data_IF_201776241794
#
_entry.id   IF_201776241794
#
_cell.length_a   1.000
_cell.length_b   1.000
_cell.length_c   1.000
_cell.angle_alpha   90.00
_cell.angle_beta   90.00
_cell.angle_gamma   90.00
#
_symmetry.space_group_name_H-M   'P 1'
#
loop_
_entity.id
_entity.type
_entity.pdbx_description
1 polymer ?
#
# COMPACT_ATOMS: atom_id res chain seq x y z
N UNK A 1 -2.71 11.27 7.43
CA UNK A 1 -3.74 12.02 8.41
C UNK A 1 -3.13 12.39 9.53
N UNK A 2 -3.22 13.56 9.87
CA UNK A 2 -2.72 14.52 10.69
C UNK A 2 -3.18 14.57 12.17
N UNK A 3 -3.49 13.08 13.01
CA UNK A 3 -3.64 13.38 14.39
C UNK A 3 -2.64 14.43 15.03
N UNK A 4 -3.43 15.88 15.42
CA UNK A 4 -2.53 16.45 16.39
C UNK A 4 -2.39 15.82 17.52
N UNK A 5 -1.99 16.95 18.59
CA UNK A 5 -1.82 16.31 19.69
C UNK A 5 -2.76 15.85 20.37
N UNK A 6 -4.08 15.42 19.99
CA UNK A 6 -5.13 15.05 20.46
C UNK A 6 -4.57 13.12 20.91
N UNK A 7 -5.72 12.73 21.69
CA UNK A 7 -5.75 11.71 22.06
C UNK A 7 -6.48 10.77 21.17
N UNK A 8 -6.26 9.71 20.28
CA UNK A 8 -7.21 8.58 19.41
C UNK A 8 -8.32 8.48 20.35
N UNK A 9 -9.37 9.03 19.54
CA UNK A 9 -10.61 9.15 19.71
C UNK A 9 -11.60 7.81 19.08
N UNK A 10 -10.55 6.72 18.73
CA UNK A 10 -11.19 5.56 18.06
C UNK A 10 -10.46 4.59 17.36
N UNK A 11 -10.60 3.43 17.47
CA UNK A 11 -9.53 1.93 16.72
C UNK A 11 -8.90 2.28 16.23
N UNK A 12 -9.37 2.70 15.04
CA UNK A 12 -8.57 2.75 13.79
C UNK A 12 -7.19 4.35 14.14
N UNK A 13 -7.38 5.34 14.52
CA UNK A 13 -6.45 6.42 15.07
C UNK A 13 -5.81 5.98 15.76
N UNK A 14 -5.81 4.82 17.16
CA UNK A 14 -5.04 4.17 17.84
C UNK A 14 -4.23 2.97 16.87
N UNK A 15 -4.73 2.42 15.90
CA UNK A 15 -3.78 2.06 15.35
C UNK A 15 -2.92 2.56 14.68
N UNK A 16 -3.07 4.19 13.81
CA UNK A 16 -2.33 4.73 13.17
C UNK A 16 -1.34 5.34 14.09
N UNK A 17 -1.63 5.93 15.01
CA UNK A 17 -0.40 6.34 16.45
C UNK A 17 0.14 5.34 16.80
N UNK A 18 0.07 3.99 17.07
CA UNK A 18 0.82 2.27 16.86
C UNK A 18 1.70 2.87 15.74
N UNK A 19 0.93 2.52 14.92
CA UNK A 19 2.28 2.29 13.76
C UNK A 19 2.92 3.14 13.29
N UNK A 20 2.62 4.35 13.47
CA UNK A 20 3.71 6.05 13.19
C UNK A 20 5.23 5.42 14.69
N UNK A 21 4.26 5.29 15.85
CA UNK A 21 5.32 4.75 16.85
C UNK A 21 6.52 4.23 16.83
N UNK A 22 5.87 2.73 15.95
CA UNK A 22 6.66 1.77 15.42
C UNK A 22 7.77 2.01 14.52
N UNK A 23 7.07 2.99 13.37
CA UNK A 23 8.38 2.87 12.40
C UNK A 23 9.50 4.13 12.75
N UNK A 24 9.15 4.97 13.94
CA UNK A 24 9.81 6.05 14.67
C UNK A 24 10.99 5.08 15.40
N UNK A 25 10.79 3.79 16.41
CA UNK A 25 10.99 3.18 16.81
C UNK A 25 12.38 1.96 16.34
N UNK A 26 11.54 1.66 14.92
CA UNK A 26 12.71 1.06 13.87
C UNK A 26 13.36 1.68 13.33
N UNK A 27 13.33 3.43 12.67
CA UNK A 27 14.28 4.43 12.16
C UNK A 27 15.27 4.71 13.49
N UNK A 28 14.81 4.63 14.78
CA UNK A 28 15.75 5.28 15.71
C UNK A 28 17.16 4.61 16.12
N UNK A 29 16.16 2.65 16.34
CA UNK A 29 17.14 1.63 17.10
C UNK A 29 17.36 0.74 16.27
N UNK A 30 17.47 1.14 14.78
CA UNK A 30 17.45 0.03 13.85
C UNK A 30 16.63 -1.28 13.92
N UNK A 31 16.95 -2.30 12.87
CA UNK A 31 16.02 -2.60 12.40
C UNK A 31 16.81 -4.23 13.33
N UNK A 32 16.57 -4.81 14.60
CA UNK A 32 16.90 -5.72 15.32
C UNK A 32 15.54 -6.21 16.00
N UNK A 33 16.23 -7.27 16.56
CA UNK A 33 14.90 -8.38 17.37
C UNK A 33 14.76 -7.57 18.83
N UNK A 34 15.05 -7.13 19.48
CA UNK A 34 15.14 -6.21 20.55
C UNK A 34 14.49 -5.16 20.55
N UNK A 35 14.20 -4.07 19.10
CA UNK A 35 13.34 -3.47 18.23
C UNK A 35 12.18 -3.59 17.84
N UNK A 36 12.12 -5.05 17.58
CA UNK A 36 10.75 -5.32 17.10
C UNK A 36 10.08 -6.37 18.20
N UNK A 37 10.50 -6.41 19.19
CA UNK A 37 10.12 -6.98 20.40
C UNK A 37 8.76 -5.76 20.75
N UNK A 38 9.83 -4.48 20.91
CA UNK A 38 9.18 -3.40 21.93
C UNK A 38 7.72 -3.15 20.82
N UNK A 39 8.30 -2.93 19.39
CA UNK A 39 7.01 -2.32 18.15
C UNK A 39 5.68 -3.66 18.64
N UNK A 40 6.12 -5.29 18.91
CA UNK A 40 4.95 -6.61 19.58
C UNK A 40 3.97 -6.01 20.14
N UNK A 41 4.91 -4.79 21.35
CA UNK A 41 4.59 -4.78 22.64
C UNK A 41 3.59 -3.33 22.05
N UNK A 42 3.62 -2.40 21.34
CA UNK A 42 2.74 -1.75 21.38
C UNK A 42 1.72 -1.99 20.73
N UNK A 43 0.93 -3.32 19.91
CA UNK A 43 0.24 -3.90 19.63
C UNK A 43 -0.63 -5.01 20.01
N UNK A 44 0.00 -5.16 21.73
CA UNK A 44 -0.16 -5.77 23.01
C UNK A 44 -0.57 -7.63 21.99
N UNK A 45 0.42 -7.76 21.09
CA UNK A 45 0.71 -8.89 20.51
C UNK A 45 1.52 -10.13 21.36
N UNK A 46 1.41 -11.08 20.93
CA UNK A 46 2.37 -12.32 21.46
C UNK A 46 3.30 -13.02 21.01
N UNK A 47 4.41 -12.55 20.97
CA UNK A 47 5.28 -13.07 19.80
C UNK A 47 5.74 -14.68 20.48
N UNK A 48 5.72 -15.55 19.69
CA UNK A 48 5.81 -16.76 20.21
C UNK A 48 7.58 -17.01 19.89
N UNK A 49 8.12 -17.49 20.67
CA UNK A 49 9.33 -17.79 21.16
C UNK A 49 10.13 -18.65 19.69
N UNK A 50 9.39 -19.44 18.93
CA UNK A 50 9.92 -19.74 17.47
C UNK A 50 9.72 -19.13 16.20
N UNK A 51 8.53 -18.14 16.40
CA UNK A 51 8.78 -17.42 15.26
C UNK A 51 9.66 -16.17 15.49
N UNK A 52 9.97 -15.58 16.80
CA UNK A 52 11.28 -14.76 17.38
C UNK A 52 12.32 -15.06 17.04
N UNK A 53 12.73 -16.61 17.39
CA UNK A 53 14.06 -17.15 17.42
C UNK A 53 14.49 -17.06 15.40
N UNK A 54 13.19 -17.48 14.74
CA UNK A 54 13.14 -17.90 12.81
C UNK A 54 13.80 -15.95 12.65
N UNK A 55 12.73 -15.23 13.22
CA UNK A 55 13.15 -14.13 12.38
C UNK A 55 14.38 -13.55 13.17
N UNK A 56 15.15 -14.21 14.14
CA UNK A 56 16.50 -13.64 15.42
C UNK A 56 17.49 -14.08 13.72
N UNK A 57 17.50 -15.39 14.00
CA UNK A 57 18.21 -15.89 12.77
C UNK A 57 18.10 -15.38 11.38
N UNK A 58 16.98 -15.02 10.81
CA UNK A 58 17.04 -14.29 9.64
C UNK A 58 17.63 -13.23 9.49
N UNK A 59 17.47 -12.37 10.47
CA UNK A 59 18.02 -10.75 10.50
C UNK A 59 19.63 -10.88 10.65
N UNK A 60 20.17 -11.78 11.61
CA UNK A 60 21.41 -12.25 11.44
C UNK A 60 22.38 -12.24 10.06
N UNK A 61 21.52 -12.46 9.31
CA UNK A 61 22.36 -12.88 7.73
C UNK A 61 21.76 -11.48 6.57
N UNK A 62 21.23 -10.52 7.08
CA UNK A 62 21.11 -9.40 6.58
C UNK A 62 22.55 -9.08 6.50
N UNK A 63 22.93 -8.37 5.87
CA UNK A 63 24.26 -7.59 5.90
C UNK A 63 23.90 -6.27 5.71
N UNK A 64 23.14 -6.02 4.98
CA UNK A 64 22.29 -4.13 4.38
C UNK A 64 23.36 -3.70 3.02
N UNK A 65 23.72 -4.48 2.30
CA UNK A 65 24.69 -4.10 1.36
C UNK A 65 23.84 -3.66 0.04
N UNK A 66 22.78 -4.25 -0.11
CA UNK A 66 21.75 -3.99 -0.82
C UNK A 66 20.50 -4.01 -0.05
N UNK A 67 20.33 -2.82 0.38
CA UNK A 67 18.71 -2.65 1.31
C UNK A 67 17.54 -3.05 1.17
N UNK A 68 17.88 -2.68 -0.38
CA UNK A 68 16.21 -2.91 -1.32
C UNK A 68 16.16 -4.32 -1.55
N UNK A 69 17.20 -4.98 -1.40
CA UNK A 69 16.66 -6.38 -1.44
C UNK A 69 16.39 -7.16 -0.54
N UNK A 70 17.46 -6.88 0.86
CA UNK A 70 16.83 -6.85 2.37
C UNK A 70 16.24 -6.70 2.56
N UNK A 71 15.48 -5.52 2.34
CA UNK A 71 13.71 -5.18 2.16
C UNK A 71 12.84 -5.95 1.97
N UNK A 72 13.07 -6.73 0.77
CA UNK A 72 12.23 -7.60 0.28
C UNK A 72 12.30 -8.63 0.25
N UNK A 73 13.68 -9.11 0.98
CA UNK A 73 13.40 -10.73 1.55
C UNK A 73 12.94 -11.30 2.81
N UNK A 74 13.32 -9.77 3.27
CA UNK A 74 12.73 -9.64 4.98
C UNK A 74 11.11 -9.29 4.66
N UNK A 75 10.63 -8.57 4.13
CA UNK A 75 9.02 -8.71 3.85
C UNK A 75 8.59 -9.93 3.26
N UNK A 76 9.34 -10.77 2.33
CA UNK A 76 8.88 -11.90 1.54
C UNK A 76 8.94 -13.09 2.92
N UNK A 77 9.93 -13.26 4.05
CA UNK A 77 10.14 -13.71 5.04
C UNK A 77 9.27 -13.51 6.04
N UNK A 78 9.08 -12.27 6.43
CA UNK A 78 7.69 -12.35 7.69
C UNK A 78 6.27 -12.56 7.18
N UNK A 79 5.73 -12.41 5.50
CA UNK A 79 4.55 -13.13 4.90
C UNK A 79 4.71 -14.51 5.09
N UNK A 80 5.73 -15.30 4.31
CA UNK A 80 5.59 -16.55 4.21
C UNK A 80 5.56 -17.59 5.70
N UNK A 81 6.11 -16.82 6.87
CA UNK A 81 6.31 -17.39 7.85
C UNK A 81 4.77 -17.01 8.83
N UNK A 82 4.36 -15.96 8.21
CA UNK A 82 3.01 -15.36 9.33
C UNK A 82 3.52 -15.16 10.52
N UNK A 83 4.83 -14.04 10.67
CA UNK A 83 5.24 -14.16 11.66
C UNK A 83 4.87 -13.46 12.78
N UNK A 84 3.82 -12.23 12.72
CA UNK A 84 3.35 -11.58 13.65
C UNK A 84 1.59 -12.12 13.41
N UNK A 85 1.11 -12.85 13.26
CA UNK A 85 -0.67 -13.24 13.19
C UNK A 85 -0.66 -12.30 12.19
N UNK A 86 -2.45 -11.96 12.67
CA UNK A 86 -3.02 -10.92 11.44
C UNK A 86 -2.72 -9.68 11.66
N UNK A 87 -1.54 -9.30 12.41
CA UNK A 87 -0.74 -7.94 12.20
C UNK A 87 0.33 -8.34 11.17
N UNK A 88 0.78 -9.51 10.43
CA UNK A 88 1.92 -9.93 9.95
C UNK A 88 2.34 -8.84 8.37
N UNK A 89 0.94 -8.57 7.50
CA UNK A 89 1.16 -7.16 6.36
C UNK A 89 1.57 -5.84 7.09
N UNK A 90 0.79 -5.95 7.94
CA UNK A 90 1.43 -4.21 9.14
C UNK A 90 2.67 -4.17 9.50
N UNK A 91 3.00 -5.15 9.78
CA UNK A 91 4.88 -5.07 10.46
C UNK A 91 5.40 -5.46 9.28
N UNK A 92 5.23 -6.25 8.33
CA UNK A 92 6.07 -6.43 6.99
C UNK A 92 6.20 -5.24 6.26
N UNK A 93 5.13 -3.96 5.88
CA UNK A 93 5.55 -2.78 5.02
C UNK A 93 5.76 -1.93 6.14
N UNK A 94 5.51 -2.11 6.95
CA UNK A 94 6.70 -0.92 8.34
C UNK A 94 7.91 -1.13 8.48
N UNK A 95 8.12 -2.47 8.37
CA UNK A 95 9.51 -2.89 8.78
C UNK A 95 10.52 -2.86 7.45
N UNK A 96 9.47 -2.97 6.21
CA UNK A 96 10.37 -2.82 4.85
C UNK A 96 10.49 -1.42 4.44
N UNK A 97 9.63 -0.60 5.18
CA UNK A 97 9.56 0.87 4.89
C UNK A 97 10.90 1.45 5.51
N UNK A 98 10.97 0.90 7.07
CA UNK A 98 11.77 1.59 7.67
C UNK A 98 13.02 1.27 7.38
N UNK A 99 13.69 -0.09 6.50
CA UNK A 99 14.56 -0.17 5.93
C UNK A 99 15.22 0.76 4.92
N UNK A 100 14.71 1.00 3.55
CA UNK A 100 14.43 1.80 2.92
C UNK A 100 14.82 3.31 3.37
N UNK A 101 14.13 3.87 4.36
CA UNK A 101 14.34 4.99 4.54
C UNK A 101 15.57 5.33 5.52
N UNK A 102 15.53 4.15 6.76
CA UNK A 102 17.05 4.32 7.24
C UNK A 102 18.67 4.39 6.12
N UNK A 103 18.06 4.01 5.22
CA UNK A 103 18.98 4.08 4.02
C UNK A 103 19.27 5.03 2.74
N UNK A 104 18.18 5.99 2.88
CA UNK A 104 18.11 7.42 2.20
C UNK A 104 17.18 6.91 1.34
N UNK A 105 16.21 6.25 1.03
CA UNK A 105 15.83 5.38 -0.17
C UNK A 105 14.19 5.89 0.24
N UNK A 106 13.22 6.67 -0.68
CA UNK A 106 11.75 6.66 -0.10
C UNK A 106 11.09 5.55 -0.19
N UNK A 107 10.27 5.52 1.13
CA UNK A 107 9.37 5.28 0.87
C UNK A 107 8.40 4.55 0.21
N UNK A 108 8.04 3.13 -0.12
CA UNK A 108 7.10 3.02 -1.32
C UNK A 108 5.45 2.82 -0.06
N UNK A 109 4.61 3.46 -1.19
CA UNK A 109 3.43 3.37 -0.66
C UNK A 109 3.05 2.12 -1.22
N UNK A 110 2.07 0.95 -0.50
CA UNK A 110 1.63 -0.08 -0.82
C UNK A 110 -0.10 0.02 -0.12
N UNK A 111 -0.58 0.40 -1.66
CA UNK A 111 -2.47 0.24 -1.18
C UNK A 111 -2.90 -1.05 -0.58
N UNK A 112 -3.95 -0.65 0.19
CA UNK A 112 -4.41 -2.02 1.00
C UNK A 112 -4.44 -3.32 0.66
N UNK A 113 -5.79 -2.79 -0.50
CA UNK A 113 -6.08 -3.88 -1.79
C UNK A 113 -4.67 -4.12 -2.54
N UNK A 114 -4.00 -3.59 -2.94
CA UNK A 114 -3.15 -4.37 -3.30
C UNK A 114 -1.83 -5.13 -2.38
N UNK A 115 -1.79 -4.63 -1.15
CA UNK A 115 -0.68 -5.37 -0.06
C UNK A 115 -1.56 -6.89 -0.05
N UNK A 116 -2.65 -6.76 -0.42
CA UNK A 116 -3.22 -8.31 0.10
C UNK A 116 -3.34 -9.00 -0.90
N UNK A 117 -3.31 -8.37 -2.22
CA UNK A 117 -3.21 -9.23 -3.36
C UNK A 117 -1.68 -9.94 -3.35
N UNK A 118 -0.72 -9.05 -3.02
CA UNK A 118 0.88 -9.32 -2.87
C UNK A 118 1.31 -10.34 -2.18
N UNK A 119 0.48 -10.34 -0.92
CA UNK A 119 1.02 -11.47 0.34
C UNK A 119 0.08 -12.75 -0.08
N UNK A 120 -0.95 -12.74 -1.14
CA UNK A 120 -1.54 -14.16 -1.10
C UNK A 120 -0.60 -14.65 -2.27
N UNK A 121 0.36 -13.49 -3.62
CA UNK A 121 1.11 -13.87 -4.56
C UNK A 121 2.53 -14.38 -3.77
N UNK A 122 2.79 -14.65 -2.84
CA UNK A 122 3.84 -14.71 -2.06
C UNK A 122 3.57 -15.72 -1.25
N UNK A 123 2.27 -15.96 -0.92
CA UNK A 123 1.92 -17.28 -0.45
C UNK A 123 2.07 -18.78 -0.84
N UNK A 124 1.72 -18.04 -2.29
CA UNK A 124 1.58 -18.77 -3.94
C UNK A 124 2.85 -19.36 -4.38
N UNK A 125 3.56 -18.70 -3.60
CA UNK A 125 5.55 -19.22 -3.76
C UNK A 125 5.91 -18.17 -4.83
N UNK A 126 5.10 -16.66 -5.00
CA UNK A 126 6.19 -15.67 -5.59
C UNK A 126 7.91 -15.66 -5.71
N UNK A 127 8.48 -15.96 -6.77
CA UNK A 127 10.05 -15.40 -6.26
C UNK A 127 10.00 -14.21 -5.84
N UNK A 128 11.46 -14.94 -5.35
CA UNK A 128 12.12 -13.28 -5.21
C UNK A 128 12.20 -11.74 -6.10
N UNK A 129 13.02 -12.57 -7.16
CA UNK A 129 12.87 -11.47 -8.51
C UNK A 129 11.58 -10.96 -9.03
N UNK A 130 10.74 -11.81 -8.73
CA UNK A 130 9.29 -11.03 -9.41
C UNK A 130 8.64 -10.32 -8.78
N UNK A 131 9.07 -10.88 -7.20
CA UNK A 131 8.48 -9.65 -6.08
C UNK A 131 9.46 -8.63 -6.29
N UNK A 132 10.77 -8.14 -6.44
CA UNK A 132 11.38 -7.08 -6.27
C UNK A 132 10.81 -6.47 -7.62
N UNK A 133 10.54 -7.07 -8.68
CA UNK A 133 10.54 -6.21 -10.06
C UNK A 133 8.75 -5.77 -9.89
N UNK A 134 7.92 -5.97 -9.40
CA UNK A 134 6.63 -5.72 -8.58
C UNK A 134 6.83 -4.52 -7.83
N UNK A 135 7.76 -4.54 -6.72
CA UNK A 135 8.01 -3.22 -5.86
C UNK A 135 8.77 -2.93 -6.33
N UNK A 136 9.66 -2.65 -7.53
CA UNK A 136 10.44 -1.65 -8.19
C UNK A 136 9.55 -0.76 -8.78
N UNK A 137 8.52 -1.08 -9.93
CA UNK A 137 7.43 -0.46 -10.44
C UNK A 137 6.89 0.05 -9.43
N UNK A 138 6.59 -0.46 -8.33
CA UNK A 138 5.70 0.59 -7.12
C UNK A 138 6.64 2.04 -6.49
N UNK A 139 7.45 1.49 -6.70
CA UNK A 139 8.54 2.75 -6.28
C UNK A 139 8.45 3.80 -7.05
N UNK A 140 8.48 3.78 -8.50
CA UNK A 140 8.08 4.42 -9.67
C UNK A 140 6.79 5.51 -9.47
N UNK A 141 5.63 4.77 -9.13
CA UNK A 141 4.39 5.67 -8.32
C UNK A 141 4.90 6.26 -7.54
N UNK A 142 5.60 5.23 -6.30
CA UNK A 142 5.65 6.47 -4.95
C UNK A 142 6.14 7.87 -4.68
N UNK A 143 7.33 7.97 -6.29
CA UNK A 143 7.75 9.31 -6.38
C UNK A 143 6.44 9.73 -7.02
N UNK A 144 5.91 9.38 -7.73
CA UNK A 144 4.80 9.96 -8.18
C UNK A 144 3.87 10.78 -7.24
N UNK A 145 3.20 9.74 -6.12
CA UNK A 145 2.53 10.61 -4.91
C UNK A 145 3.10 11.11 -4.24
N UNK A 146 4.96 11.45 -4.28
CA UNK A 146 4.76 11.97 -3.34
C UNK A 146 5.67 13.72 -4.19
N UNK A 147 4.68 13.73 -5.07
CA UNK A 147 4.75 14.72 -5.92
C UNK A 147 3.64 16.26 -6.26
N UNK A 148 3.73 17.03 -5.94
CA UNK A 148 2.35 17.54 -5.99
C UNK A 148 1.95 17.83 -7.71
N UNK A 149 0.37 17.24 -7.85
CA UNK A 149 0.17 17.36 -8.76
C UNK A 149 -0.67 18.68 -8.88
N UNK A 150 -1.07 19.13 -10.31
CA UNK A 150 -2.09 20.30 -10.81
C UNK A 150 -3.53 19.99 -9.56
N UNK A 151 -4.08 20.40 -8.84
CA UNK A 151 -5.38 20.49 -8.15
C UNK A 151 -6.23 20.90 -9.03
N UNK A 152 -6.93 20.09 -9.19
CA UNK A 152 -8.32 19.89 -10.18
C UNK A 152 -9.62 19.30 -9.51
N UNK A 153 -10.76 19.45 -9.69
CA UNK A 153 -11.72 18.91 -8.59
C UNK A 153 -12.36 17.68 -9.48
N UNK A 154 -13.55 17.08 -8.76
CA UNK A 154 -14.23 15.88 -9.37
C UNK A 154 -14.61 15.65 -10.60
N UNK A 155 -15.16 17.11 -10.94
CA UNK A 155 -15.98 17.13 -12.22
C UNK A 155 -14.74 17.23 -13.72
N UNK A 156 -13.58 17.71 -13.11
CA UNK A 156 -12.64 17.90 -13.97
C UNK A 156 -11.89 16.20 -13.95
N UNK A 157 -11.70 15.55 -12.77
CA UNK A 157 -11.45 14.20 -12.64
C UNK A 157 -12.26 13.15 -13.60
N UNK A 158 -13.28 13.63 -13.28
CA UNK A 158 -14.39 12.61 -14.69
C UNK A 158 -14.59 13.04 -15.75
N UNK A 159 -13.94 14.02 -15.98
CA UNK A 159 -14.11 14.48 -17.53
C UNK A 159 -12.81 13.64 -18.04
N UNK A 160 -11.30 14.19 -17.62
CA UNK A 160 -10.36 13.19 -17.73
C UNK A 160 -10.49 11.88 -18.06
N UNK A 161 -10.89 11.05 -16.94
CA UNK A 161 -11.25 9.50 -17.17
C UNK A 161 -12.12 9.45 -18.49
N UNK A 162 -12.99 9.96 -18.53
CA UNK A 162 -14.34 9.96 -19.30
C UNK A 162 -13.39 9.89 -21.01
N UNK A 163 -12.63 10.87 -20.88
CA UNK A 163 -11.81 11.33 -22.31
C UNK A 163 -11.37 9.85 -22.91
N UNK A 164 -10.77 8.98 -21.50
CA UNK A 164 -9.99 7.67 -22.05
C UNK A 164 -10.99 6.60 -21.99
N UNK A 165 -12.30 6.71 -21.90
CA UNK A 165 -13.29 5.78 -22.15
C UNK A 165 -13.38 4.55 -23.53
N UNK A 166 -12.81 5.08 -24.58
CA UNK A 166 -12.59 4.15 -25.77
C UNK A 166 -11.65 3.23 -25.71
N UNK A 167 -10.32 4.01 -25.12
CA UNK A 167 -9.18 3.09 -25.22
C UNK A 167 -9.72 1.87 -24.43
N UNK A 168 -10.27 2.84 -22.53
CA UNK A 168 -10.60 1.84 -21.58
C UNK A 168 -11.75 0.44 -22.06
N UNK A 169 -12.44 0.89 -22.62
CA UNK A 169 -13.58 -0.31 -22.94
C UNK A 169 -12.82 -1.23 -24.39
N UNK A 170 -12.72 -0.56 -25.32
CA UNK A 170 -12.21 -1.67 -26.56
C UNK A 170 -10.86 -2.29 -26.53
N UNK A 171 -9.98 -1.47 -25.70
CA UNK A 171 -8.31 -2.20 -25.49
C UNK A 171 -8.21 -3.08 -24.30
N UNK A 172 -9.19 -2.61 -23.41
CA UNK A 172 -8.90 -3.12 -21.84
C UNK A 172 -10.49 -3.80 -21.43
N UNK A 173 -11.33 -3.90 -22.16
CA UNK A 173 -11.72 -4.23 -21.71
C UNK A 173 -13.40 -3.99 -20.34
N UNK A 174 -12.47 -2.71 -20.10
CA UNK A 174 -13.57 -2.16 -18.59
C UNK A 174 -15.14 -1.93 -19.22
N UNK A 175 -15.71 -2.13 -18.20
CA UNK A 175 -17.28 -1.93 -18.24
C UNK A 175 -17.78 -0.47 -17.79
N UNK A 176 -17.13 -0.41 -16.10
CA UNK A 176 -17.77 0.70 -15.42
C UNK A 176 -16.32 1.20 -14.47
N UNK A 177 -16.14 2.41 -14.12
CA UNK A 177 -15.21 2.89 -13.46
C UNK A 177 -16.05 4.09 -12.33
N UNK A 178 -15.91 3.83 -11.24
CA UNK A 178 -16.03 4.92 -10.26
C UNK A 178 -14.95 5.27 -10.15
N UNK A 179 -15.22 6.78 -9.22
CA UNK A 179 -14.40 7.14 -8.25
C UNK A 179 -15.10 7.04 -7.30
N UNK A 180 -14.03 7.34 -6.13
CA UNK A 180 -14.01 7.08 -4.80
C UNK A 180 -13.31 7.70 -3.58
N UNK A 181 -13.21 7.31 -2.56
CA UNK A 181 -11.97 8.13 -1.93
C UNK A 181 -11.95 9.39 -1.59
N UNK A 182 -10.93 10.54 -1.79
CA UNK A 182 -10.80 11.65 -1.19
C UNK A 182 -11.55 12.87 -2.60
N UNK A 183 -11.98 12.14 -3.96
CA UNK A 183 -12.56 12.85 -4.33
C UNK A 183 -13.82 13.33 -4.72
N UNK A 184 -14.30 11.93 -4.14
CA UNK A 184 -15.92 11.32 -4.23
C UNK A 184 -16.27 12.30 -3.00
N UNK A 185 -15.57 11.88 -1.88
CA UNK A 185 -15.62 13.05 -0.63
C UNK A 185 -15.85 14.66 -0.45
N UNK A 186 -15.17 15.15 -1.76
CA UNK A 186 -14.27 16.55 -2.10
C UNK A 186 -13.68 16.67 -0.81
N UNK A 187 -12.89 15.86 -0.41
CA UNK A 187 -11.93 16.12 0.82
C UNK A 187 -10.19 15.83 -0.20
N UNK A 188 -10.48 16.39 -1.27
CA UNK A 188 -8.90 16.24 -1.97
C UNK A 188 -8.05 17.25 -1.95
N UNK A 189 -6.62 17.00 -2.28
CA UNK A 189 -5.62 18.11 -2.17
C UNK A 189 -5.02 17.80 -3.35
N UNK A 190 -3.50 18.18 -3.49
CA UNK A 190 -2.70 18.53 -4.34
C UNK A 190 -2.26 17.21 -4.16
N UNK A 191 -1.97 16.72 -3.26
CA UNK A 191 -0.98 15.01 -2.61
C UNK A 191 -2.30 14.23 -2.82
N UNK A 192 -3.38 14.23 -3.35
CA UNK A 192 -4.47 13.21 -3.29
C UNK A 192 -4.33 12.13 -4.79
N UNK A 193 -4.58 11.06 -4.79
CA UNK A 193 -4.59 10.04 -5.87
C UNK A 193 -6.02 10.06 -6.09
N UNK A 194 -6.39 9.60 -6.93
CA UNK A 194 -8.11 9.05 -7.49
C UNK A 194 -8.15 7.15 -7.49
N UNK A 195 -8.83 7.50 -6.64
CA UNK A 195 -8.85 6.09 -5.99
C UNK A 195 -10.49 5.34 -6.75
N UNK A 196 -10.35 4.34 -7.52
CA UNK A 196 -10.92 3.89 -9.04
C UNK A 196 -11.48 2.70 -8.44
N UNK A 197 -12.75 2.03 -8.51
CA UNK A 197 -13.21 1.10 -8.46
C UNK A 197 -13.55 0.94 -10.70
N UNK A 198 -12.60 -0.18 -10.56
CA UNK A 198 -13.15 -0.95 -12.15
C UNK A 198 -14.08 -1.87 -11.96
N UNK A 199 -14.74 -2.03 -12.94
CA UNK A 199 -15.86 -3.17 -13.30
C UNK A 199 -15.31 -4.00 -14.42
N UNK A 200 -14.72 -5.14 -14.84
CA UNK A 200 -14.52 -5.81 -16.00
C UNK A 200 -14.49 -7.14 -15.79
N UNK A 201 -14.67 -8.05 -16.62
CA UNK A 201 -14.39 -9.35 -16.46
C UNK A 201 -12.82 -10.10 -16.25
N UNK A 202 -12.28 -9.74 -16.82
CA UNK A 202 -10.46 -9.84 -16.27
C UNK A 202 -9.88 -8.93 -15.52
N UNK A 203 -8.75 -8.79 -14.68
CA UNK A 203 -8.57 -8.02 -13.87
C UNK A 203 -7.12 -8.01 -14.23
N UNK A 204 -6.32 -9.39 -14.82
CA UNK A 204 -5.05 -9.37 -15.17
C UNK A 204 -4.19 -7.93 -15.85
N UNK A 205 -5.05 -7.22 -16.14
CA UNK A 205 -4.67 -5.74 -16.82
C UNK A 205 -4.42 -4.85 -16.03
N UNK A 206 -4.77 -4.96 -14.81
CA UNK A 206 -5.69 -3.75 -13.92
C UNK A 206 -4.79 -2.77 -13.44
N UNK A 207 -3.25 -3.41 -13.42
CA UNK A 207 -2.12 -2.65 -13.35
C UNK A 207 -1.69 -1.74 -14.15
N UNK A 208 -1.96 -2.29 -15.46
CA UNK A 208 -2.12 -1.43 -17.10
C UNK A 208 -2.92 -0.15 -17.05
N UNK A 209 -3.86 -0.55 -16.60
CA UNK A 209 -4.94 0.26 -16.35
C UNK A 209 -4.91 1.58 -15.40
N UNK A 210 -4.45 1.58 -14.22
CA UNK A 210 -3.68 2.49 -13.45
C UNK A 210 -2.88 2.91 -13.56
N UNK A 211 -2.15 2.52 -14.67
CA UNK A 211 -0.70 3.38 -14.87
C UNK A 211 -0.75 4.03 -16.24
N UNK A 212 -1.79 3.57 -16.57
CA UNK A 212 -2.40 3.81 -17.96
C UNK A 212 -3.57 5.19 -17.57
N UNK A 213 -4.35 5.42 -16.84
CA UNK A 213 -5.07 6.43 -16.42
C UNK A 213 -4.20 7.50 -15.46
N UNK A 214 -3.13 6.81 -14.41
CA UNK A 214 -2.24 8.00 -14.28
C UNK A 214 -1.26 8.86 -15.16
N UNK A 215 -0.74 8.63 -16.38
CA UNK A 215 0.00 8.75 -17.21
C UNK A 215 -0.68 9.97 -17.85
N UNK A 216 -2.41 9.65 -18.33
CA UNK A 216 -2.83 10.59 -19.22
C UNK A 216 -3.48 11.58 -18.26
N UNK A 217 -3.98 11.09 -17.22
CA UNK A 217 -4.34 12.11 -16.39
C UNK A 217 -3.39 13.33 -15.38
N UNK A 218 -2.54 12.70 -15.33
CA UNK A 218 -1.53 13.35 -14.92
C UNK A 218 -1.48 13.33 -13.27
N UNK A 219 -2.07 12.29 -12.27
CA UNK A 219 -2.78 12.22 -11.03
C UNK A 219 -2.55 10.76 -10.69
N UNK A 220 -1.77 10.32 -9.71
CA UNK A 220 -1.76 9.02 -9.01
C UNK A 220 -2.84 8.71 -9.09
N UNK A 221 -3.16 7.05 -9.16
CA UNK A 221 -4.47 6.39 -9.48
C UNK A 221 -3.75 5.05 -8.72
N UNK A 222 -5.31 5.28 -7.89
CA UNK A 222 -5.24 4.18 -6.80
C UNK A 222 -6.34 2.80 -7.57
N UNK A 223 -6.34 1.83 -7.99
CA UNK A 223 -7.46 0.98 -8.58
C UNK A 223 -7.48 0.01 -8.08
N UNK A 224 -9.03 -0.41 -7.93
CA UNK A 224 -9.77 -1.46 -6.65
C UNK A 224 -10.66 -1.82 -7.71
N UNK A 225 -10.11 -3.40 -7.92
CA UNK A 225 -11.09 -4.42 -8.24
C UNK A 225 -13.00 -4.43 -8.18
N UNK A 226 -13.62 -4.66 -8.42
CA UNK A 226 -15.25 -4.28 -7.93
C UNK A 226 -15.99 -5.33 -7.59
N UNK A 227 -15.14 -6.27 -7.50
CA UNK A 227 -15.30 -7.90 -6.76
C UNK A 227 -14.55 -7.61 -5.60
N UNK A 228 -13.53 -7.12 -4.78
CA UNK A 228 -13.09 -7.24 -4.20
C UNK A 228 -13.40 -6.84 -2.68
N UNK A 229 -13.65 -7.42 -2.07
CA UNK A 229 -14.19 -7.57 -0.27
C UNK A 229 -14.63 -6.35 -0.12
N UNK A 230 -13.18 -5.71 0.10
CA UNK A 230 -12.99 -4.21 0.09
C UNK A 230 -14.17 -2.67 -0.07
N UNK A 231 -14.39 -3.23 -1.88
CA UNK A 231 -15.90 -2.69 -2.50
C UNK A 231 -16.61 -2.38 -1.84
N UNK A 232 -17.12 -3.16 -1.06
CA UNK A 232 -18.23 -3.64 0.06
C UNK A 232 -18.43 -2.32 1.16
N UNK A 233 -17.19 -1.74 1.64
CA UNK A 233 -17.24 -0.95 2.75
C UNK A 233 -18.32 0.19 2.63
N UNK A 234 -19.22 0.21 3.95
CA UNK A 234 -20.38 1.47 3.56
C UNK A 234 -19.41 2.65 3.11
N UNK A 235 -18.62 3.26 3.21
CA UNK A 235 -18.06 4.24 2.67
C UNK A 235 -17.23 4.62 1.33
N UNK A 236 -17.51 3.66 0.92
CA UNK A 236 -16.93 3.01 -0.51
C UNK A 236 -18.36 3.46 -1.63
N UNK A 237 -19.20 2.57 -0.58
CA UNK A 237 -20.72 2.52 -1.65
C UNK A 237 -21.08 4.11 -1.45
N UNK A 238 -21.12 4.50 -0.01
CA UNK A 238 -21.58 5.79 -0.18
C UNK A 238 -21.47 7.11 -1.09
N UNK A 239 -20.27 7.03 -1.41
CA UNK A 239 -19.56 8.39 -1.44
C UNK A 239 -18.60 7.50 -2.67
N UNK A 240 -19.35 7.22 -4.15
CA UNK A 240 -19.01 7.18 -5.55
C UNK A 240 -19.31 7.92 -5.92
N UNK A 241 -18.88 8.39 -7.18
CA UNK A 241 -19.36 8.99 -8.49
C UNK A 241 -18.62 7.71 -9.52
N UNK A 242 -19.38 7.51 -10.20
CA UNK A 242 -19.81 6.47 -11.73
C UNK A 242 -19.39 7.52 -12.79
N UNK A 243 -18.17 7.47 -13.51
CA UNK A 243 -18.14 8.17 -14.78
C UNK A 243 -18.72 7.67 -16.15
N UNK A 244 -18.42 6.15 -16.02
CA UNK A 244 -19.09 5.33 -17.32
C UNK A 244 -19.67 4.12 -16.87
#
# INVERSE_FOLDING_TARGET
VYLGKNEPVNEIQNDIVKTKKMFELLKSNGINIETIDSCVLLFSLCFSIDKRDKLQNFLSKLNYINPFEDACELFMFIVKNKIFGEYTYKFAIVIFNAILFSNNILPIIFPLSYTFYLCELIESGLSLDSFEDIVMARFENSIIYNTPHELIDDNEAVKRIMSLKRVLVEKYGVKHIFITGSFAKKLYTKFSDLDLIIEMDNYDKIYEIEKYIANMTAIPVDAIRSDDPFTKLNDLQKYRIKVF
#
